data_IF_403065223698
#
_entry.id   IF_403065223698
#
_cell.length_a   1.000
_cell.length_b   1.000
_cell.length_c   1.000
_cell.angle_alpha   90.00
_cell.angle_beta   90.00
_cell.angle_gamma   90.00
#
_symmetry.space_group_name_H-M   'P 1'
#
loop_
_entity.id
_entity.type
_entity.pdbx_description
1 polymer ?
#
# COMPACT_ATOMS: atom_id res chain seq x y z
N UNK A 1 17.16 11.93 -13.97
CA UNK A 1 17.37 10.62 -14.62
C UNK A 1 16.48 9.42 -14.27
N UNK A 2 15.78 8.95 -14.97
CA UNK A 2 15.29 7.42 -14.69
C UNK A 2 16.08 6.42 -15.15
N UNK A 3 17.02 5.94 -14.55
CA UNK A 3 17.51 4.33 -15.13
C UNK A 3 16.81 3.61 -15.75
N UNK A 4 17.43 2.72 -16.52
CA UNK A 4 16.45 2.38 -17.54
C UNK A 4 16.34 1.13 -16.88
N UNK A 5 14.91 0.34 -16.16
CA UNK A 5 15.17 -1.07 -15.77
C UNK A 5 15.49 -2.11 -16.97
N UNK A 6 16.29 -2.99 -16.88
CA UNK A 6 16.78 -4.18 -17.45
C UNK A 6 15.27 -5.12 -17.86
N UNK A 7 14.07 -4.61 -17.81
CA UNK A 7 13.09 -5.42 -18.28
C UNK A 7 13.91 -5.89 -20.01
N UNK A 8 13.97 -6.76 -20.05
CA UNK A 8 13.37 -7.48 -21.45
C UNK A 8 12.05 -7.90 -21.38
N UNK A 9 11.94 -7.00 -22.76
CA UNK A 9 10.50 -7.11 -23.15
C UNK A 9 9.71 -8.37 -24.06
N UNK A 10 8.21 -8.33 -23.60
CA UNK A 10 8.17 -9.45 -24.71
C UNK A 10 8.08 -9.22 -26.23
N UNK A 11 8.45 -10.06 -27.10
CA UNK A 11 8.31 -9.26 -28.67
C UNK A 11 7.19 -9.80 -29.47
N UNK A 12 7.14 -9.45 -30.70
CA UNK A 12 6.01 -9.58 -31.53
C UNK A 12 6.01 -11.43 -31.90
N UNK A 13 6.67 -11.88 -31.11
CA UNK A 13 6.44 -13.93 -31.33
C UNK A 13 5.62 -13.90 -30.23
N UNK A 14 5.25 -13.12 -28.93
CA UNK A 14 4.52 -13.88 -27.90
C UNK A 14 2.81 -13.89 -28.70
N UNK A 15 2.28 -14.95 -28.53
CA UNK A 15 1.24 -15.52 -29.00
C UNK A 15 0.28 -14.27 -28.86
N UNK A 16 -0.14 -13.31 -27.81
CA UNK A 16 -1.17 -12.37 -27.43
C UNK A 16 -1.15 -11.12 -27.74
N UNK A 17 -1.86 -9.99 -27.70
CA UNK A 17 -1.51 -8.91 -27.83
C UNK A 17 -0.76 -8.46 -26.90
N UNK A 18 0.33 -7.83 -27.43
CA UNK A 18 1.24 -7.11 -25.74
C UNK A 18 0.71 -6.06 -25.52
N UNK A 19 -0.36 -5.14 -26.43
CA UNK A 19 -0.84 -3.80 -25.78
C UNK A 19 -2.37 -3.67 -24.61
N UNK A 20 -2.49 -5.47 -24.10
CA UNK A 20 -3.59 -5.51 -23.24
C UNK A 20 -3.88 -6.52 -21.98
N UNK A 21 -4.18 -6.63 -21.35
CA UNK A 21 -4.30 -7.60 -19.75
C UNK A 21 -4.93 -9.18 -20.78
N UNK A 22 -4.48 -10.29 -20.51
CA UNK A 22 -5.43 -11.33 -20.74
C UNK A 22 -5.53 -12.40 -19.37
N UNK A 23 -6.87 -13.47 -19.84
CA UNK A 23 -6.61 -14.27 -18.61
C UNK A 23 -6.00 -15.86 -18.83
N UNK A 24 -5.71 -16.73 -18.16
CA UNK A 24 -4.98 -17.88 -18.12
C UNK A 24 -6.09 -19.10 -19.34
N UNK A 25 -7.44 -18.30 -19.40
CA UNK A 25 -7.91 -19.62 -20.61
C UNK A 25 -7.75 -18.94 -21.91
N UNK A 26 -7.43 -17.40 -21.96
CA UNK A 26 -6.84 -17.02 -23.46
C UNK A 26 -5.30 -17.33 -23.63
N UNK A 27 -4.46 -17.61 -22.68
CA UNK A 27 -3.04 -18.33 -22.86
C UNK A 27 -3.25 -19.40 -23.22
N UNK A 28 -4.09 -20.10 -22.73
CA UNK A 28 -3.94 -21.73 -23.10
C UNK A 28 -4.36 -22.05 -24.36
N UNK A 29 -5.82 -20.84 -24.90
CA UNK A 29 -6.02 -21.12 -26.01
C UNK A 29 -5.34 -20.68 -27.13
N UNK A 30 -4.40 -19.75 -26.70
CA UNK A 30 -3.21 -19.28 -27.50
C UNK A 30 -1.94 -20.37 -27.74
N UNK A 31 -2.14 -21.49 -26.61
CA UNK A 31 -1.09 -21.96 -27.02
C UNK A 31 0.25 -22.16 -25.72
N UNK A 32 0.22 -21.05 -24.88
CA UNK A 32 0.94 -20.98 -23.38
C UNK A 32 0.12 -22.15 -22.48
N UNK A 33 1.47 -22.90 -22.03
CA UNK A 33 1.46 -23.44 -21.07
C UNK A 33 1.37 -22.92 -19.81
N UNK A 34 0.52 -23.53 -18.44
CA UNK A 34 0.79 -22.75 -17.40
C UNK A 34 2.20 -22.59 -17.17
N UNK A 35 3.17 -23.53 -17.26
CA UNK A 35 4.93 -23.55 -16.99
C UNK A 35 4.99 -22.41 -17.39
N UNK A 36 4.91 -22.22 -19.20
CA UNK A 36 5.53 -21.32 -19.40
C UNK A 36 4.82 -19.35 -18.64
N UNK A 37 3.75 -19.11 -18.63
CA UNK A 37 2.93 -18.52 -17.80
C UNK A 37 3.83 -18.52 -16.34
N UNK A 38 4.16 -19.09 -15.85
CA UNK A 38 4.75 -19.07 -14.31
C UNK A 38 6.13 -18.34 -14.54
N UNK A 39 7.10 -18.83 -15.65
CA UNK A 39 8.42 -18.83 -16.20
C UNK A 39 8.24 -17.29 -16.43
N UNK A 40 7.61 -16.77 -17.16
CA UNK A 40 7.49 -15.68 -18.25
C UNK A 40 6.97 -14.61 -16.04
N UNK A 41 6.14 -14.71 -15.74
CA UNK A 41 6.35 -14.01 -13.91
C UNK A 41 7.27 -14.07 -13.67
N UNK A 42 7.66 -15.45 -13.31
CA UNK A 42 9.15 -15.20 -12.82
C UNK A 42 10.43 -14.59 -12.86
N UNK A 43 10.78 -14.36 -14.32
CA UNK A 43 11.17 -13.42 -15.17
C UNK A 43 11.30 -11.83 -15.28
N UNK A 44 9.78 -11.04 -14.96
CA UNK A 44 9.28 -10.49 -14.57
C UNK A 44 8.45 -10.19 -16.16
N UNK A 45 8.74 -10.94 -17.10
CA UNK A 45 7.60 -10.54 -18.77
C UNK A 45 6.38 -10.35 -18.63
N UNK A 46 6.12 -10.91 -17.45
CA UNK A 46 4.39 -10.69 -17.10
C UNK A 46 4.19 -10.43 -15.75
N UNK A 47 3.70 -9.45 -15.40
CA UNK A 47 2.90 -8.92 -13.93
C UNK A 47 1.40 -9.91 -13.84
N UNK A 48 1.51 -10.35 -12.45
CA UNK A 48 0.40 -11.06 -12.13
C UNK A 48 -0.39 -10.35 -11.08
N UNK A 49 -1.05 -8.80 -11.49
CA UNK A 49 -1.49 -8.28 -9.73
C UNK A 49 -2.84 -9.48 -9.10
N UNK A 50 -3.87 -10.00 -9.93
CA UNK A 50 -4.40 -10.83 -9.41
C UNK A 50 -4.63 -12.30 -10.00
N UNK A 51 -5.30 -13.08 -9.21
CA UNK A 51 -5.60 -14.39 -10.04
C UNK A 51 -6.35 -14.93 -11.28
N UNK A 52 -5.77 -15.50 -12.17
CA UNK A 52 -6.19 -15.31 -14.14
C UNK A 52 -6.10 -14.21 -14.43
N UNK A 53 -5.17 -13.47 -14.50
CA UNK A 53 -5.19 -12.11 -14.34
C UNK A 53 -3.71 -11.79 -14.82
N UNK A 54 -2.95 -11.55 -16.15
CA UNK A 54 -2.04 -11.65 -16.58
C UNK A 54 -1.34 -10.16 -18.04
N UNK A 55 -0.94 -9.49 -16.89
CA UNK A 55 -0.19 -8.31 -18.01
C UNK A 55 0.99 -8.33 -18.93
N UNK A 56 1.21 -8.14 -19.70
CA UNK A 56 2.62 -7.97 -20.76
C UNK A 56 3.14 -6.78 -19.34
N UNK A 57 4.82 -6.93 -18.80
CA UNK A 57 5.42 -5.98 -18.62
C UNK A 57 5.82 -4.85 -18.13
N UNK A 58 5.70 -4.68 -20.01
CA UNK A 58 5.51 -3.16 -20.97
C UNK A 58 4.40 -2.02 -20.55
N UNK A 59 3.48 -2.91 -20.39
CA UNK A 59 2.01 -1.78 -20.25
C UNK A 59 2.48 -1.26 -18.92
N UNK A 60 1.79 0.30 -18.99
CA UNK A 60 1.69 1.10 -18.06
C UNK A 60 1.06 0.87 -16.92
N UNK A 61 0.73 0.74 -15.86
CA UNK A 61 -0.12 1.16 -14.54
C UNK A 61 -1.54 2.06 -14.55
N UNK A 62 -2.08 1.67 -15.51
CA UNK A 62 -3.38 2.81 -15.61
C UNK A 62 -4.58 2.36 -15.19
N UNK A 63 -5.51 3.48 -15.35
CA UNK A 63 -7.00 3.12 -14.71
C UNK A 63 -7.92 1.92 -16.26
N UNK A 64 -7.25 2.88 -17.16
CA UNK A 64 -7.81 1.79 -18.27
C UNK A 64 -7.27 0.41 -18.35
N UNK A 65 -5.85 -0.13 -18.11
CA UNK A 65 -5.48 -1.10 -18.47
C UNK A 65 -6.04 -1.61 -17.07
N UNK A 66 -6.10 -1.79 -15.62
CA UNK A 66 -6.75 -2.09 -15.20
C UNK A 66 -8.28 -2.38 -14.63
N UNK A 67 -8.99 -1.37 -15.58
CA UNK A 67 -10.05 -1.88 -16.13
C UNK A 67 -10.53 -2.69 -16.79
N UNK A 68 -9.45 -2.63 -18.20
CA UNK A 68 -9.72 -3.67 -19.59
C UNK A 68 -9.34 -5.15 -18.45
N UNK A 69 -8.10 -5.06 -17.64
CA UNK A 69 -8.21 -6.49 -16.81
C UNK A 69 -9.69 -6.72 -16.12
N UNK A 70 -9.91 -5.99 -15.31
CA UNK A 70 -11.16 -6.73 -14.68
C UNK A 70 -12.41 -6.87 -15.52
N UNK A 71 -12.46 -5.89 -16.76
CA UNK A 71 -13.86 -6.61 -17.52
C UNK A 71 -13.85 -7.82 -18.06
N UNK A 72 -12.57 -8.63 -18.57
CA UNK A 72 -12.29 -9.84 -18.11
C UNK A 72 -13.03 -11.05 -17.03
N UNK A 73 -12.64 -10.65 -16.14
CA UNK A 73 -13.03 -11.63 -14.67
C UNK A 73 -14.08 -11.21 -13.79
N UNK A 74 -15.16 -10.21 -13.94
CA UNK A 74 -15.77 -9.52 -13.27
C UNK A 74 -17.23 -9.69 -13.90
N UNK A 75 -18.09 -10.62 -13.38
CA UNK A 75 -19.18 -10.59 -14.36
C UNK A 75 -20.09 -9.46 -13.69
N UNK A 76 -21.05 -8.81 -14.77
CA UNK A 76 -21.90 -7.65 -14.55
C UNK A 76 -23.05 -7.52 -13.49
N UNK A 77 -23.29 -8.75 -12.88
CA UNK A 77 -24.11 -9.11 -11.32
C UNK A 77 -23.53 -8.57 -10.39
N UNK A 78 -21.73 -8.43 -10.32
CA UNK A 78 -21.00 -8.41 -9.29
C UNK A 78 -20.54 -6.81 -9.35
N UNK A 79 -20.09 -6.41 -7.86
CA UNK A 79 -19.29 -5.23 -7.68
C UNK A 79 -17.93 -6.00 -6.97
N UNK A 80 -16.87 -4.93 -7.10
CA UNK A 80 -15.77 -5.08 -6.73
C UNK A 80 -15.18 -4.75 -5.36
N UNK A 81 -14.66 -5.10 -4.68
CA UNK A 81 -14.62 -4.46 -3.00
C UNK A 81 -12.58 -5.03 -2.87
N UNK A 82 -12.48 -4.77 -1.41
CA UNK A 82 -11.49 -4.91 -0.92
C UNK A 82 -10.14 -4.39 -1.77
N UNK A 83 -8.61 -5.49 -1.64
CA UNK A 83 -7.75 -5.43 -2.43
C UNK A 83 -7.91 -4.75 -3.91
N UNK A 84 -9.39 -5.93 -4.51
CA UNK A 84 -9.29 -5.28 -6.48
C UNK A 84 -9.58 -4.07 -6.55
N UNK A 85 -10.76 -3.47 -5.18
CA UNK A 85 -11.00 -2.08 -5.52
C UNK A 85 -9.74 -1.15 -5.20
N UNK A 86 -9.01 -1.74 -4.42
CA UNK A 86 -7.76 -0.76 -3.95
C UNK A 86 -6.86 -0.64 -5.05
N UNK A 87 -6.64 -1.68 -5.69
CA UNK A 87 -5.76 -2.06 -6.73
C UNK A 87 -6.60 -0.98 -7.87
N UNK A 88 -7.68 -1.28 -8.11
CA UNK A 88 -8.14 -0.50 -9.51
C UNK A 88 -8.04 0.80 -9.45
N UNK A 89 -8.34 1.64 -7.92
CA UNK A 89 -8.20 2.83 -7.63
C UNK A 89 -6.53 3.64 -7.52
N UNK A 90 -5.87 2.54 -6.70
CA UNK A 90 -4.45 3.31 -6.81
C UNK A 90 -3.17 2.37 -7.28
N UNK A 91 -3.43 1.31 -7.70
CA UNK A 91 -2.66 0.63 -8.89
C UNK A 91 -1.69 -0.42 -7.94
N UNK A 92 -0.81 -1.09 -8.27
CA UNK A 92 0.00 -2.37 -7.91
C UNK A 92 0.88 -1.91 -6.50
N UNK A 93 0.92 -0.97 -6.22
CA UNK A 93 1.58 -0.64 -4.84
C UNK A 93 0.71 -0.49 -3.88
N UNK A 94 -0.75 -0.71 -3.95
CA UNK A 94 -2.08 -0.64 -2.96
C UNK A 94 -1.82 -2.23 -2.98
N UNK A 95 -1.73 -3.49 -3.42
CA UNK A 95 -1.88 -4.72 -2.79
C UNK A 95 -1.02 -4.98 -1.90
N UNK A 96 -1.40 -5.74 -1.21
CA UNK A 96 -1.12 -6.06 -0.12
C UNK A 96 0.61 -6.47 -0.13
N UNK A 97 1.15 -6.76 0.32
CA UNK A 97 2.94 -6.92 0.61
C UNK A 97 2.91 -8.70 0.12
N UNK A 98 4.13 -9.11 -0.33
CA UNK A 98 4.35 -10.44 -1.02
C UNK A 98 3.14 -10.70 -1.87
N UNK A 99 2.49 -9.74 -2.73
CA UNK A 99 1.50 -10.43 -3.74
C UNK A 99 2.41 -10.89 -5.08
N UNK A 100 3.63 -10.55 -5.21
CA UNK A 100 3.72 -11.83 -6.43
C UNK A 100 3.95 -12.98 -5.74
N UNK A 101 4.28 -13.33 -4.48
CA UNK A 101 4.48 -14.86 -3.81
C UNK A 101 3.25 -15.83 -3.76
N UNK A 102 1.91 -14.66 -3.01
CA UNK A 102 0.97 -15.27 -2.81
C UNK A 102 -0.01 -14.20 -3.37
N UNK A 103 -0.49 -14.68 -5.06
CA UNK A 103 -1.41 -13.88 -5.79
C UNK A 103 -2.66 -13.56 -5.04
N UNK A 104 -3.16 -12.29 -4.67
CA UNK A 104 -4.70 -12.55 -4.52
C UNK A 104 -5.69 -12.38 -5.17
N UNK A 105 -7.02 -13.04 -4.49
CA UNK A 105 -7.87 -13.58 -5.72
C UNK A 105 -8.40 -12.13 -6.04
N UNK A 106 -9.51 -12.16 -7.58
CA UNK A 106 -10.40 -10.94 -7.32
C UNK A 106 -11.40 -11.05 -6.39
N UNK A 107 -11.53 -10.07 -5.33
CA UNK A 107 -12.51 -10.01 -4.71
C UNK A 107 -13.62 -9.31 -5.11
N UNK A 108 -15.34 -10.13 -5.50
CA UNK A 108 -15.76 -9.47 -6.03
C UNK A 108 -17.09 -10.22 -4.98
N UNK A 109 -18.32 -9.17 -4.86
CA UNK A 109 -19.38 -9.72 -3.87
C UNK A 109 -20.64 -9.56 -5.11
N UNK A 110 -21.62 -9.78 -4.43
CA UNK A 110 -23.23 -9.28 -4.69
C UNK A 110 -24.01 -9.18 -3.37
N UNK A 111 -24.67 -8.33 -4.25
CA UNK A 111 -25.87 -7.74 -2.99
C UNK A 111 -26.30 -9.18 -2.49
N UNK A 112 -26.89 -8.88 -1.17
CA UNK A 112 -27.43 -10.13 -0.32
C UNK A 112 -28.65 -10.69 -1.07
N UNK A 113 -28.60 -12.18 -0.88
CA UNK A 113 -29.54 -13.43 -1.36
C UNK A 113 -29.17 -13.53 -2.64
N UNK A 114 -27.76 -13.02 -3.30
CA UNK A 114 -27.86 -13.60 -4.68
C UNK A 114 -26.33 -14.27 -4.02
N UNK A 115 -26.26 -15.57 -4.76
CA UNK A 115 -25.70 -17.06 -4.17
C UNK A 115 -24.05 -16.19 -4.70
N UNK A 116 -23.19 -16.32 -3.74
CA UNK A 116 -21.78 -16.11 -4.14
C UNK A 116 -21.07 -16.95 -5.22
N UNK A 117 -20.07 -16.19 -6.10
CA UNK A 117 -19.62 -16.79 -6.85
C UNK A 117 -18.19 -18.41 -6.49
N UNK A 118 -18.50 -18.96 -7.12
CA UNK A 118 -17.80 -20.44 -6.69
C UNK A 118 -16.80 -20.62 -7.60
N UNK A 119 -15.12 -20.38 -7.39
CA UNK A 119 -14.00 -20.82 -8.14
C UNK A 119 -13.30 -20.29 -7.52
N UNK A 120 -11.87 -20.97 -7.80
CA UNK A 120 -10.62 -21.07 -7.35
C UNK A 120 -9.86 -19.26 -7.10
N UNK A 121 -10.24 -18.64 -8.25
CA UNK A 121 -9.71 -17.33 -8.57
C UNK A 121 -10.39 -16.00 -7.96
N UNK A 122 -11.51 -16.57 -7.46
CA UNK A 122 -12.28 -15.25 -6.55
C UNK A 122 -12.20 -15.32 -5.06
N UNK A 123 -12.58 -14.38 -4.74
CA UNK A 123 -12.73 -14.18 -2.99
C UNK A 123 -14.72 -13.67 -3.07
N UNK A 124 -15.57 -14.15 -2.89
CA UNK A 124 -16.84 -13.92 -3.51
C UNK A 124 -17.67 -14.11 -1.77
N UNK A 125 -18.68 -13.47 -1.67
CA UNK A 125 -19.53 -13.55 -0.76
C UNK A 125 -20.94 -12.39 -1.36
N UNK A 126 -21.56 -12.06 0.07
CA UNK A 126 -22.62 -10.77 -0.17
C UNK A 126 -22.22 -10.09 0.77
N UNK A 127 -22.82 -8.68 0.36
CA UNK A 127 -22.08 -7.57 1.04
C UNK A 127 -23.35 -6.64 0.81
N UNK A 128 -24.17 -6.18 1.97
CA UNK A 128 -25.01 -5.09 1.99
C UNK A 128 -24.09 -3.57 2.11
N UNK A 129 -24.40 -3.13 1.16
CA UNK A 129 -23.94 -1.69 0.34
C UNK A 129 -25.21 -0.72 0.06
N UNK A 130 -24.68 0.92 0.77
CA UNK A 130 -25.91 1.81 -0.25
C UNK A 130 -25.51 1.95 -1.16
N UNK A 131 -26.42 2.86 -2.39
CA UNK A 131 -25.70 3.14 -3.04
C UNK A 131 -24.46 4.16 -3.56
N UNK A 132 -24.31 5.32 -2.38
CA UNK A 132 -23.30 5.58 -2.30
C UNK A 132 -21.89 5.10 -2.22
N UNK A 133 -21.88 3.99 -1.80
CA UNK A 133 -21.01 3.06 -1.43
C UNK A 133 -20.00 2.95 -2.84
N UNK A 134 -21.01 2.86 -3.76
CA UNK A 134 -20.39 2.19 -5.37
C UNK A 134 -20.45 3.47 -5.93
N UNK A 135 -19.77 3.09 -7.31
CA UNK A 135 -19.54 3.75 -8.41
C UNK A 135 -19.02 3.01 -9.39
N UNK A 136 -19.12 3.41 -10.69
CA UNK A 136 -18.83 2.88 -11.81
C UNK A 136 -18.08 3.15 -12.67
N UNK A 137 -16.86 2.54 -13.13
CA UNK A 137 -16.16 3.05 -13.93
C UNK A 137 -15.67 2.33 -15.03
N UNK A 138 -15.79 2.58 -16.28
CA UNK A 138 -15.69 1.96 -17.63
C UNK A 138 -16.40 0.28 -17.63
N UNK A 139 -18.15 0.67 -16.79
CA UNK A 139 -18.76 -0.91 -17.24
C UNK A 139 -18.31 -1.38 -15.89
N UNK A 140 -17.63 -1.16 -14.89
CA UNK A 140 -17.51 -2.07 -13.85
C UNK A 140 -17.71 -1.25 -12.37
N UNK A 141 -18.84 -2.02 -11.97
CA UNK A 141 -19.22 -1.41 -10.60
C UNK A 141 -18.57 -1.93 -10.06
N UNK A 142 -18.11 -0.80 -8.52
CA UNK A 142 -16.75 -0.77 -7.85
C UNK A 142 -17.39 0.24 -6.50
N UNK A 143 -16.66 -0.53 -5.26
CA UNK A 143 -17.36 0.10 -4.27
C UNK A 143 -16.22 1.64 -4.02
N UNK A 144 -16.48 2.71 -3.73
CA UNK A 144 -15.82 3.94 -3.78
C UNK A 144 -14.34 3.61 -2.89
N UNK A 145 -13.29 4.95 -3.45
CA UNK A 145 -12.30 4.66 -2.46
C UNK A 145 -12.55 4.92 -0.70
N UNK A 146 -13.48 5.77 -0.56
CA UNK A 146 -14.00 5.62 1.36
C UNK A 146 -14.31 4.55 1.47
N UNK A 147 -15.66 4.21 0.79
CA UNK A 147 -15.93 2.53 1.16
C UNK A 147 -14.81 1.16 1.74
N UNK A 148 -14.34 1.41 0.54
CA UNK A 148 -12.81 0.36 0.32
C UNK A 148 -11.98 0.62 1.61
N UNK A 149 -11.81 1.71 1.79
CA UNK A 149 -10.67 1.81 3.04
C UNK A 149 -11.53 1.61 4.34
N UNK A 150 -13.17 2.14 4.47
CA UNK A 150 -13.83 1.24 5.49
C UNK A 150 -13.75 0.02 5.54
N UNK A 151 -14.10 -1.01 4.57
CA UNK A 151 -14.12 -2.59 4.84
C UNK A 151 -12.46 -3.13 5.16
N UNK A 152 -11.35 -2.69 4.23
CA UNK A 152 -10.01 -3.09 4.44
C UNK A 152 -9.45 -2.45 5.98
N UNK A 153 -10.11 -1.66 6.26
CA UNK A 153 -9.74 -1.16 7.91
C UNK A 153 -10.43 -2.34 8.90
N UNK A 154 -11.53 -2.64 8.45
CA UNK A 154 -12.43 -3.30 9.07
C UNK A 154 -12.36 -4.36 8.98
N UNK A 155 -12.38 -5.44 7.81
CA UNK A 155 -12.07 -6.84 7.48
C UNK A 155 -11.02 -7.48 7.29
N UNK A 156 -9.83 -6.62 7.19
CA UNK A 156 -8.53 -7.30 6.85
C UNK A 156 -8.01 -7.50 8.38
N UNK A 157 -7.74 -9.16 8.41
CA UNK A 157 -6.70 -9.79 9.85
C UNK A 157 -5.83 -9.08 10.28
N UNK A 158 -4.89 -8.91 9.10
CA UNK A 158 -3.66 -8.39 9.45
C UNK A 158 -3.46 -7.22 9.72
N UNK A 159 -2.92 -6.08 10.80
CA UNK A 159 -3.30 -4.60 11.63
C UNK A 159 -2.53 -4.04 10.34
N UNK A 160 -1.37 -4.08 9.48
CA UNK A 160 -0.49 -3.56 9.12
C UNK A 160 -1.31 -2.96 7.93
N UNK A 161 -1.78 -3.92 6.65
CA UNK A 161 -2.43 -4.73 6.09
C UNK A 161 -3.52 -3.41 5.59
N UNK A 162 -4.65 -3.46 6.82
CA UNK A 162 -5.67 -2.93 6.87
C UNK A 162 -5.05 -1.30 7.30
N UNK A 163 -3.94 -0.82 8.11
CA UNK A 163 -3.64 0.66 8.00
C UNK A 163 -3.44 0.95 6.24
N UNK A 164 -2.56 0.34 5.85
CA UNK A 164 -1.73 0.13 4.66
C UNK A 164 -3.04 0.40 3.53
N UNK A 165 -4.11 -0.37 3.58
CA UNK A 165 -5.14 -0.21 2.82
C UNK A 165 -5.78 1.05 2.94
N UNK A 166 -6.02 1.36 4.43
CA UNK A 166 -6.52 3.28 4.52
C UNK A 166 -5.76 4.36 3.85
N UNK A 167 -4.63 4.12 4.46
CA UNK A 167 -3.90 5.14 3.74
C UNK A 167 -3.65 4.84 1.92
N UNK A 168 -3.55 4.13 1.58
CA UNK A 168 -3.44 3.96 0.21
C UNK A 168 -4.58 4.55 -0.17
N UNK A 169 -6.03 4.15 0.08
CA UNK A 169 -7.70 5.26 -0.22
C UNK A 169 -7.29 6.63 0.00
N UNK A 170 -6.77 6.89 0.94
CA UNK A 170 -6.54 8.12 1.43
C UNK A 170 -5.90 9.19 0.42
N UNK A 171 -4.65 8.21 0.25
CA UNK A 171 -3.37 8.57 -0.71
C UNK A 171 -4.43 9.11 -2.69
N UNK A 172 -5.18 8.50 -2.64
CA UNK A 172 -6.47 8.82 -4.07
C UNK A 172 -7.18 10.42 -3.47
N UNK A 173 -6.83 10.80 -2.60
CA UNK A 173 -7.32 12.05 -2.70
C UNK A 173 -9.30 12.26 -2.49
N UNK A 174 -9.58 11.44 -3.07
CA UNK A 174 -11.52 10.89 -3.21
C UNK A 174 -12.54 11.59 -1.71
N UNK A 175 -11.39 11.88 -0.68
CA UNK A 175 -12.26 12.08 0.73
C UNK A 175 -10.85 12.36 1.25
N UNK A 176 -11.47 12.87 2.26
CA UNK A 176 -10.76 13.55 3.74
C UNK A 176 -10.83 12.23 4.70
N UNK A 177 -10.12 12.60 5.79
CA UNK A 177 -10.01 11.32 6.42
C UNK A 177 -10.91 12.00 7.64
N UNK A 178 -11.32 12.86 7.89
CA UNK A 178 -12.70 13.66 8.57
C UNK A 178 -13.50 12.94 8.00
N UNK A 179 -13.98 13.11 6.60
CA UNK A 179 -15.11 11.75 6.29
C UNK A 179 -14.86 10.74 6.55
N UNK A 180 -13.60 10.13 6.76
CA UNK A 180 -13.68 8.82 6.52
C UNK A 180 -13.72 8.15 8.05
N UNK A 181 -13.32 8.96 9.21
CA UNK A 181 -14.27 9.13 10.65
C UNK A 181 -15.46 9.45 10.75
N UNK A 182 -15.90 10.13 10.34
CA UNK A 182 -17.37 10.51 10.22
C UNK A 182 -18.46 9.75 9.46
N UNK A 183 -17.67 8.46 8.20
CA UNK A 183 -18.73 7.65 8.78
C UNK A 183 -18.69 6.17 9.25
N UNK A 184 -17.46 5.96 10.44
CA UNK A 184 -17.71 4.80 11.84
C UNK A 184 -18.71 4.77 12.15
N UNK A 185 -19.72 5.86 12.72
CA UNK A 185 -21.06 5.19 13.73
C UNK A 185 -21.65 3.60 12.83
N UNK A 186 -21.87 4.34 11.68
CA UNK A 186 -22.76 3.83 10.87
C UNK A 186 -22.66 2.38 11.26
N UNK A 187 -21.26 2.17 11.16
CA UNK A 187 -20.65 0.19 11.40
C UNK A 187 -21.05 -0.16 12.56
N UNK A 188 -21.63 0.63 13.37
CA UNK A 188 -22.03 0.30 14.93
C UNK A 188 -22.31 -1.20 15.10
N UNK A 189 -21.92 -2.57 15.73
CA UNK A 189 -22.27 -3.53 15.28
C UNK A 189 -21.81 -4.49 14.34
N UNK A 190 -21.57 -4.34 13.78
CA UNK A 190 -20.45 -4.73 12.58
C UNK A 190 -19.15 -5.54 12.75
N UNK A 191 -18.49 -6.05 12.11
CA UNK A 191 -17.33 -7.11 12.28
C UNK A 191 -16.64 -5.79 11.75
N UNK A 192 -15.34 -5.78 12.93
CA UNK A 192 -13.72 -5.16 12.50
C UNK A 192 -14.18 -3.87 13.02
N UNK A 193 -15.49 -3.27 13.49
CA UNK A 193 -15.52 -1.89 14.22
C UNK A 193 -15.15 -1.56 15.39
N UNK A 194 -14.40 -2.48 16.16
CA UNK A 194 -13.98 -1.92 17.14
C UNK A 194 -12.22 -1.80 17.39
N UNK A 195 -12.14 -2.54 16.25
CA UNK A 195 -10.39 -2.40 15.80
C UNK A 195 -10.24 -1.21 14.93
N UNK A 196 -11.10 -1.01 13.86
CA UNK A 196 -11.12 0.13 13.14
C UNK A 196 -11.73 1.47 14.16
N UNK A 197 -11.89 1.53 14.52
CA UNK A 197 -12.25 2.72 15.63
C UNK A 197 -10.83 3.34 16.40
N UNK A 198 -10.07 2.32 16.20
CA UNK A 198 -8.39 2.31 16.92
C UNK A 198 -7.23 2.92 15.60
N UNK A 199 -7.88 2.04 14.69
CA UNK A 199 -6.85 2.51 13.27
C UNK A 199 -7.16 2.95 12.45
N UNK A 200 -8.46 3.54 12.55
CA UNK A 200 -9.04 4.83 11.21
C UNK A 200 -7.98 6.07 11.99
N UNK A 201 -8.12 6.84 13.15
CA UNK A 201 -7.33 7.73 13.45
C UNK A 201 -6.20 7.69 13.09
N UNK A 202 -5.26 6.56 12.90
CA UNK A 202 -3.85 6.48 12.65
C UNK A 202 -3.21 6.77 11.20
N UNK A 203 -4.47 6.43 10.55
CA UNK A 203 -4.16 6.58 8.79
C UNK A 203 -3.81 7.99 8.42
N UNK A 204 -2.87 7.77 7.33
CA UNK A 204 -2.81 9.10 6.82
C UNK A 204 -2.03 8.53 5.31
N UNK A 205 -2.59 9.52 4.24
CA UNK A 205 -2.91 9.62 2.96
C UNK A 205 -1.42 10.12 2.44
N UNK A 206 0.02 10.13 3.13
CA UNK A 206 1.14 10.75 2.57
C UNK A 206 2.14 9.61 2.90
N UNK A 207 1.43 8.51 3.02
CA UNK A 207 2.28 7.52 3.42
C UNK A 207 3.11 6.85 2.25
N UNK A 208 3.58 6.67 1.54
CA UNK A 208 4.68 5.92 0.34
C UNK A 208 4.39 4.48 0.22
N UNK A 209 4.97 3.68 1.41
CA UNK A 209 4.95 2.40 1.58
C UNK A 209 3.75 1.66 2.65
N UNK A 210 4.16 0.08 2.58
CA UNK A 210 3.90 -0.88 3.44
C UNK A 210 4.33 -0.68 4.70
N UNK A 211 5.84 -0.49 4.22
CA UNK A 211 6.38 -0.73 5.55
C UNK A 211 6.86 0.70 5.83
N UNK A 212 6.57 1.92 5.77
CA UNK A 212 6.06 3.02 6.37
C UNK A 212 4.76 3.14 6.89
N UNK A 213 3.83 2.19 6.75
CA UNK A 213 2.16 2.19 7.29
C UNK A 213 2.72 1.37 8.08
N UNK A 214 3.86 0.39 8.03
CA UNK A 214 3.57 -0.92 9.51
C UNK A 214 4.24 -0.21 10.65
N UNK A 215 5.22 0.65 10.00
CA UNK A 215 6.71 1.76 11.04
C UNK A 215 5.39 2.73 11.95
N UNK A 216 4.41 3.05 10.97
CA UNK A 216 3.79 4.10 12.11
C UNK A 216 3.11 2.86 12.71
N UNK A 217 2.26 2.35 12.46
CA UNK A 217 1.71 1.32 13.62
C UNK A 217 2.63 1.22 14.73
N UNK A 218 4.10 0.47 14.93
CA UNK A 218 4.62 0.56 16.23
C UNK A 218 4.95 1.96 16.55
N UNK A 219 4.91 3.10 15.54
CA UNK A 219 5.40 4.16 16.57
C UNK A 219 3.88 4.58 17.44
N UNK A 220 2.76 4.14 16.79
CA UNK A 220 1.42 4.58 18.15
C UNK A 220 1.32 3.46 19.32
N UNK A 221 1.98 2.19 18.71
CA UNK A 221 2.02 1.18 19.94
C UNK A 221 2.92 1.60 20.84
N UNK A 222 4.18 2.50 20.45
CA UNK A 222 5.05 2.75 21.65
C UNK A 222 4.57 4.04 22.25
N UNK A 223 3.26 4.58 22.33
CA UNK A 223 2.73 5.84 22.71
C UNK A 223 3.01 6.53 22.48
N UNK A 224 3.89 7.16 21.11
CA UNK A 224 4.04 8.38 21.30
C UNK A 224 2.66 8.84 20.53
N UNK A 225 3.37 10.75 20.55
CA UNK A 225 2.49 11.49 19.98
C UNK A 225 1.85 11.23 18.28
N UNK A 226 1.05 11.43 17.60
CA UNK A 226 1.03 11.73 16.37
C UNK A 226 1.84 12.15 15.15
N UNK A 227 2.46 11.48 14.76
CA UNK A 227 3.45 12.15 13.74
C UNK A 227 3.24 12.76 12.81
N UNK A 228 3.98 13.81 12.36
CA UNK A 228 3.86 14.27 10.75
C UNK A 228 4.50 13.27 10.21
N UNK A 229 4.06 13.07 9.12
CA UNK A 229 4.01 12.11 7.93
C UNK A 229 4.74 12.93 6.52
N UNK A 230 5.73 12.47 6.07
CA UNK A 230 6.84 13.08 5.27
C UNK A 230 6.82 14.53 5.47
N UNK A 231 8.12 15.00 6.24
CA UNK A 231 8.41 16.10 6.75
C UNK A 231 8.98 16.65 6.02
N UNK A 232 8.83 17.87 4.75
CA UNK A 232 10.15 18.30 3.95
C UNK A 232 11.19 18.63 4.82
N UNK A 233 12.56 18.46 4.14
CA UNK A 233 13.54 19.02 4.96
C UNK A 233 14.21 20.33 3.88
N UNK A 234 14.07 21.67 4.44
CA UNK A 234 13.97 22.76 3.12
C UNK A 234 15.34 23.11 3.58
N UNK A 235 16.62 23.61 2.39
CA UNK A 235 17.36 23.92 2.10
C UNK A 235 17.38 25.47 1.18
N UNK A 236 17.70 26.34 1.44
CA UNK A 236 18.02 27.78 0.59
C UNK A 236 16.35 27.74 -0.12
N UNK A 237 15.35 27.37 0.63
CA UNK A 237 14.02 27.81 0.10
C UNK A 237 13.93 26.48 -0.73
N UNK A 238 14.84 25.43 -0.80
CA UNK A 238 14.15 24.47 -1.36
C UNK A 238 13.86 23.14 -1.05
N UNK A 239 13.20 22.13 -1.28
CA UNK A 239 12.91 20.64 -0.27
C UNK A 239 14.12 19.76 -0.88
N UNK A 240 14.96 19.15 -0.14
CA UNK A 240 15.79 18.72 -0.69
C UNK A 240 15.90 17.45 -0.52
N UNK A 241 14.89 16.89 0.81
CA UNK A 241 14.19 15.32 0.55
C UNK A 241 13.14 15.51 1.73
N UNK A 242 12.51 14.05 1.73
CA UNK A 242 11.19 14.13 3.32
C UNK A 242 12.16 12.85 3.92
N UNK A 243 11.07 12.85 5.18
CA UNK A 243 11.42 12.48 6.00
C UNK A 243 10.14 11.62 6.47
N UNK A 244 10.12 10.19 6.70
CA UNK A 244 9.02 9.35 6.65
C UNK A 244 8.23 9.81 7.09
N UNK A 245 8.47 9.95 8.77
CA UNK A 245 7.34 10.31 9.77
C UNK A 245 8.37 11.13 11.18
N UNK A 246 7.79 11.78 11.51
CA UNK A 246 8.43 12.45 12.90
C UNK A 246 7.99 13.13 13.84
N UNK A 247 8.44 14.17 14.86
CA UNK A 247 8.19 15.10 15.65
C UNK A 247 8.97 16.35 15.58
N UNK A 248 8.69 17.33 14.78
CA UNK A 248 9.69 18.37 14.28
C UNK A 248 9.81 19.20 15.94
N UNK A 249 8.86 19.33 16.60
CA UNK A 249 9.63 19.96 18.03
C UNK A 249 10.37 19.29 18.62
N UNK A 250 10.69 18.09 18.40
CA UNK A 250 11.80 17.34 19.04
C UNK A 250 12.72 17.21 18.52
N UNK A 251 12.84 17.42 16.79
CA UNK A 251 13.56 16.94 15.79
C UNK A 251 14.22 15.45 16.27
N UNK A 252 13.07 14.67 15.89
CA UNK A 252 13.21 12.90 15.76
C UNK A 252 12.31 12.95 15.07
N UNK A 253 13.10 11.86 13.91
CA UNK A 253 12.43 10.72 12.89
C UNK A 253 12.57 9.59 12.93
N UNK A 254 11.76 8.53 12.53
CA UNK A 254 12.05 7.63 11.90
C UNK A 254 11.32 6.98 10.50
N UNK A 255 12.43 6.56 10.10
CA UNK A 255 13.02 6.07 8.57
C UNK A 255 12.53 4.46 8.20
N UNK A 256 11.39 4.00 7.24
CA UNK A 256 11.76 3.01 7.00
C UNK A 256 12.30 2.32 5.83
N UNK A 257 13.70 1.76 5.75
CA UNK A 257 14.74 1.28 4.92
C UNK A 257 14.27 -0.11 4.52
N UNK A 258 13.04 0.26 3.34
CA UNK A 258 13.25 -1.04 2.30
C UNK A 258 13.97 -1.85 1.40
N UNK A 259 14.51 -2.87 1.84
CA UNK A 259 14.95 -3.42 0.88
C UNK A 259 14.98 -3.38 -0.60
N UNK A 260 15.10 -2.27 -1.49
CA UNK A 260 15.12 -2.72 -2.74
C UNK A 260 16.48 -3.53 -3.28
N UNK A 261 15.98 -4.23 -3.40
CA UNK A 261 16.47 -6.00 -4.31
C UNK A 261 17.72 -5.21 -5.32
N UNK A 262 17.73 -4.33 -5.80
CA UNK A 262 18.65 -3.65 -6.84
C UNK A 262 19.88 -2.16 -6.66
N UNK A 263 19.63 -1.47 -5.23
CA UNK A 263 20.37 -0.41 -5.28
C UNK A 263 21.51 -0.72 -5.44
N UNK A 264 22.45 -0.39 -6.27
CA UNK A 264 23.76 -0.04 -6.27
C UNK A 264 24.78 0.38 -4.75
N UNK A 265 25.95 -0.05 -4.55
CA UNK A 265 26.35 0.46 -3.97
C UNK A 265 26.35 2.25 -2.79
N UNK A 266 26.22 3.48 -4.91
CA UNK A 266 26.32 4.51 -4.56
C UNK A 266 24.57 5.18 -3.90
N UNK A 267 23.77 4.66 -3.88
CA UNK A 267 22.79 4.99 -3.59
C UNK A 267 22.53 4.80 -1.92
N UNK A 268 23.46 4.00 -1.45
CA UNK A 268 23.42 3.52 0.10
C UNK A 268 24.34 4.45 0.23
N UNK A 269 25.28 4.77 -0.17
CA UNK A 269 26.49 5.96 0.11
C UNK A 269 25.66 7.34 0.35
N UNK A 270 24.76 7.55 -0.59
CA UNK A 270 24.11 8.69 -0.92
C UNK A 270 23.02 8.83 0.04
N UNK A 271 22.45 7.93 0.28
CA UNK A 271 21.53 7.89 1.63
C UNK A 271 21.79 7.92 3.46
N UNK A 272 23.49 7.68 3.47
CA UNK A 272 24.02 7.63 4.70
C UNK A 272 25.32 9.01 4.53
N UNK A 273 25.55 9.25 3.59
CA UNK A 273 25.59 11.01 3.35
C UNK A 273 24.67 12.17 4.19
N UNK A 274 23.50 11.75 3.49
CA UNK A 274 22.29 12.10 3.61
C UNK A 274 22.10 12.26 5.00
N UNK A 275 21.99 11.76 5.81
CA UNK A 275 21.26 11.47 7.36
C UNK A 275 22.50 12.40 8.33
N UNK A 276 24.27 11.73 7.86
CA UNK A 276 25.11 11.77 8.16
C UNK A 276 24.71 13.99 8.37
N UNK A 277 24.75 13.95 7.45
CA UNK A 277 24.77 15.73 7.01
C UNK A 277 23.74 16.75 8.38
N UNK A 278 22.56 15.93 8.43
CA UNK A 278 21.17 15.93 9.16
C UNK A 278 21.28 16.02 10.23
N UNK A 279 22.09 15.21 10.89
CA UNK A 279 22.93 14.94 12.07
C UNK A 279 23.47 16.09 12.67
N UNK A 280 24.42 16.21 11.58
CA UNK A 280 25.77 17.51 12.04
C UNK A 280 25.15 18.73 11.60
N UNK A 281 24.01 19.10 10.80
CA UNK A 281 23.69 20.27 10.31
C UNK A 281 22.20 21.09 10.84
N UNK A 282 21.24 19.90 11.26
CA UNK A 282 19.67 20.52 11.46
C UNK A 282 19.57 19.91 12.72
N UNK A 283 20.40 19.29 13.40
CA UNK A 283 20.39 18.08 14.94
C UNK A 283 19.29 16.97 15.02
N UNK A 284 19.01 16.64 14.03
CA UNK A 284 17.47 15.53 13.99
C UNK A 284 18.57 14.49 14.54
N UNK A 285 17.48 13.50 15.11
CA UNK A 285 17.46 12.41 15.73
C UNK A 285 16.97 11.23 14.86
N UNK A 286 18.07 10.29 13.60
CA UNK A 286 17.24 10.26 12.77
C UNK A 286 17.30 7.96 13.34
N UNK A 287 16.33 7.45 13.36
CA UNK A 287 16.24 6.33 13.66
C UNK A 287 15.51 5.33 12.55
N UNK A 288 16.46 4.78 12.32
CA UNK A 288 16.44 3.73 10.74
C UNK A 288 16.35 2.26 11.45
N UNK A 289 14.49 1.97 10.56
CA UNK A 289 14.16 0.61 10.58
C UNK A 289 13.98 0.04 8.94
N UNK A 290 14.24 -0.99 9.58
CA UNK A 290 14.34 -2.04 8.20
C UNK A 290 13.30 -3.18 8.60
N UNK A 291 13.11 -4.32 7.83
CA UNK A 291 12.36 -5.54 7.71
C UNK A 291 12.19 -6.18 8.66
N UNK A 292 13.48 -6.76 9.39
CA UNK A 292 13.68 -7.89 10.48
C UNK A 292 13.24 -6.28 11.91
N UNK A 293 12.94 -5.12 11.69
CA UNK A 293 12.80 -4.67 13.03
C UNK A 293 11.17 -4.33 13.31
N UNK A 294 10.43 -4.39 12.26
CA UNK A 294 9.10 -4.06 12.05
C UNK A 294 8.23 -5.24 12.25
N UNK A 295 8.94 -6.30 11.46
CA UNK A 295 8.15 -7.13 11.65
C UNK A 295 8.58 -8.55 12.03
N UNK A 296 7.90 -9.73 12.01
CA UNK A 296 8.37 -11.37 12.65
C UNK A 296 8.91 -11.32 14.21
N UNK A 297 9.29 -12.29 14.53
CA UNK A 297 9.40 -12.82 15.89
C UNK A 297 10.23 -11.55 16.77
N UNK A 298 11.28 -11.00 15.84
CA UNK A 298 12.41 -10.35 16.40
C UNK A 298 12.52 -9.05 16.27
N UNK A 299 10.83 -8.80 16.25
CA UNK A 299 10.75 -6.56 16.24
C UNK A 299 11.13 -6.17 17.32
N UNK A 300 11.93 -5.22 16.93
CA UNK A 300 12.33 -4.24 18.21
C UNK A 300 11.81 -2.60 17.87
N UNK A 301 10.98 -2.79 16.71
CA UNK A 301 10.59 -1.03 16.09
C UNK A 301 9.98 -0.34 17.52
N UNK A 302 9.45 -0.99 18.31
CA UNK A 302 8.16 -0.29 19.15
C UNK A 302 9.28 0.27 20.49
N UNK A 303 10.58 -0.67 20.60
CA UNK A 303 10.93 -0.75 21.84
C UNK A 303 11.85 0.70 21.42
N UNK A 304 12.58 0.66 20.32
CA UNK A 304 13.65 1.70 19.92
C UNK A 304 13.20 2.96 19.70
N UNK A 305 11.98 2.83 19.01
CA UNK A 305 11.06 4.55 19.01
C UNK A 305 10.62 4.66 20.49
N UNK A 306 10.56 4.05 21.41
CA UNK A 306 10.12 4.54 22.76
C UNK A 306 11.60 4.85 23.24
N UNK A 307 12.35 4.46 23.30
CA UNK A 307 13.90 4.92 23.62
C UNK A 307 14.67 6.17 22.72
N UNK A 308 14.25 6.42 21.68
CA UNK A 308 14.66 7.28 21.39
C UNK A 308 14.16 8.30 21.33
N UNK A 309 12.95 8.43 21.50
CA UNK A 309 11.29 9.47 21.62
C UNK A 309 12.10 9.94 23.02
N UNK A 310 12.04 8.87 24.00
CA UNK A 310 12.73 9.79 25.31
C UNK A 310 13.40 10.17 25.66
N UNK A 311 14.82 9.83 24.86
CA UNK A 311 16.51 10.58 24.96
C UNK A 311 16.12 12.02 24.09
N UNK A 312 15.59 12.02 23.15
CA UNK A 312 14.86 13.67 22.48
C UNK A 312 14.08 14.58 23.69
N UNK A 313 13.61 13.81 24.24
CA UNK A 313 12.46 14.28 25.17
C UNK A 313 13.60 15.12 26.23
N UNK A 314 14.29 14.17 26.85
CA UNK A 314 15.08 14.71 28.07
C UNK A 314 16.54 15.44 27.34
N UNK A 315 16.65 15.33 26.62
CA UNK A 315 17.71 16.41 25.59
C UNK A 315 17.22 18.10 25.63
N UNK A 316 15.88 18.05 25.10
CA UNK A 316 15.27 19.53 24.94
C UNK A 316 14.88 20.06 26.38
N UNK A 317 14.37 19.20 27.17
CA UNK A 317 13.97 19.47 28.64
C UNK A 317 15.58 20.28 29.13
N UNK A 318 16.71 19.48 29.17
CA UNK A 318 18.02 19.86 29.86
C UNK A 318 18.63 21.39 28.81
N UNK A 319 18.24 21.65 27.65
CA UNK A 319 18.27 22.87 26.77
C UNK A 319 17.46 24.25 27.16
N UNK A 320 16.06 23.71 27.69
CA UNK A 320 15.28 25.16 28.29
C UNK A 320 15.84 25.23 30.10
N UNK A 321 16.94 24.47 30.45
CA UNK A 321 17.42 24.93 31.88
C UNK A 321 18.22 25.78 31.25
N UNK A 322 18.87 26.03 30.44
CA UNK A 322 20.08 26.71 30.36
C UNK A 322 19.66 28.25 29.72
N UNK A 323 18.93 28.35 29.33
CA UNK A 323 18.64 29.75 28.92
C UNK A 323 17.75 30.40 29.90
#
# INVERSE_FOLDING_TARGET
>A
MIAPSNHVLLDDTFPLPLDQPFTRAMAIAAGISDNTLKRLCDRDYLRRPLRNLYLPAQLPDTLEIRLAALSLVVPSNCFVTDHTAAWLHAGDDSLPPNSHLVVPRVSVFRPPRVRALRNSWTASGERTLLPRDLMELGGVLVTTPLRTALDLGRLQRNVDIALWGMDSMLGTRAFTHEEMLAELPRFKGERGIVRMRVLAPRADGRTQSFGEAALRGRWYDAGLPRPWVQIPVVMDGRVIFWLDMGLEELLFSAEYDGEKYHSEDEHRQHDHDRREWLGQNRAWVIEEFRRGNVFGQHQDATQRLAMAYQGCRKSIGNRRLFV
#
